data_IF_854484058219
#
_entry.id   IF_854484058219
#
_cell.length_a   1.000
_cell.length_b   1.000
_cell.length_c   1.000
_cell.angle_alpha   90.00
_cell.angle_beta   90.00
_cell.angle_gamma   90.00
#
_symmetry.space_group_name_H-M   'P 1'
#
loop_
_entity.id
_entity.type
_entity.pdbx_description
1 polymer ?
#
# COMPACT_ATOMS: atom_id res chain seq x y z
N UNK A 1 39.78 9.04 -8.09
CA UNK A 1 39.23 9.63 -9.28
C UNK A 1 38.34 8.42 -10.43
N UNK A 2 37.19 9.38 -10.12
CA UNK A 2 36.39 8.67 -11.62
C UNK A 2 35.77 7.45 -11.43
N UNK A 3 34.49 8.01 -10.63
CA UNK A 3 33.20 7.54 -10.13
C UNK A 3 32.11 7.83 -10.37
N UNK A 4 31.73 9.14 -10.74
CA UNK A 4 30.43 9.62 -11.54
C UNK A 4 29.68 9.94 -12.75
N UNK A 5 30.44 9.36 -13.82
CA UNK A 5 30.00 9.41 -14.96
C UNK A 5 28.54 7.84 -15.39
N UNK A 6 28.33 7.54 -14.38
CA UNK A 6 27.42 5.94 -14.66
C UNK A 6 25.42 6.80 -14.32
N UNK A 7 25.71 8.16 -13.95
CA UNK A 7 24.06 8.73 -13.77
C UNK A 7 23.39 9.37 -14.59
N UNK A 8 24.77 9.69 -16.11
CA UNK A 8 24.19 11.13 -17.24
C UNK A 8 23.35 10.12 -18.06
N UNK A 9 22.63 8.80 -17.95
CA UNK A 9 22.09 8.12 -19.36
C UNK A 9 20.67 8.09 -18.33
N UNK A 10 20.32 9.08 -18.43
CA UNK A 10 18.47 8.86 -18.12
C UNK A 10 18.64 9.75 -19.42
N UNK A 11 17.28 8.66 -20.15
CA UNK A 11 17.37 8.81 -21.79
C UNK A 11 16.39 10.35 -21.44
N UNK A 12 16.12 11.15 -22.27
CA UNK A 12 16.02 12.62 -22.28
C UNK A 12 14.30 12.41 -22.69
N UNK A 13 13.63 11.09 -22.93
CA UNK A 13 12.53 10.69 -22.45
C UNK A 13 11.73 11.10 -21.64
N UNK A 14 12.89 10.51 -20.34
CA UNK A 14 11.88 10.66 -19.22
C UNK A 14 11.94 12.27 -18.18
N UNK A 15 12.86 12.79 -19.01
CA UNK A 15 12.96 14.50 -18.53
C UNK A 15 11.75 15.19 -19.17
N UNK A 16 11.38 14.67 -20.34
CA UNK A 16 10.43 15.55 -20.94
C UNK A 16 9.14 15.32 -20.72
N UNK A 17 8.78 13.57 -19.54
CA UNK A 17 7.92 13.02 -18.94
C UNK A 17 8.03 13.60 -17.79
N UNK A 18 9.01 14.09 -17.28
CA UNK A 18 9.15 14.83 -15.90
C UNK A 18 7.98 16.02 -15.90
N UNK A 19 8.57 16.66 -16.71
CA UNK A 19 7.92 18.13 -17.20
C UNK A 19 6.53 18.71 -17.63
N UNK A 20 5.58 17.34 -17.99
CA UNK A 20 4.34 17.61 -18.00
C UNK A 20 3.53 17.19 -17.10
N UNK A 21 3.31 17.80 -15.80
CA UNK A 21 2.32 17.65 -14.92
C UNK A 21 1.36 16.52 -15.22
N UNK A 22 0.48 16.06 -15.97
CA UNK A 22 -0.33 15.85 -16.61
C UNK A 22 -0.21 14.13 -16.23
N UNK A 23 1.13 13.87 -17.16
CA UNK A 23 1.76 12.67 -17.19
C UNK A 23 2.18 12.12 -16.09
N UNK A 24 3.06 13.21 -15.00
CA UNK A 24 3.73 12.95 -13.57
C UNK A 24 1.82 12.27 -12.81
N UNK A 25 1.05 12.60 -13.17
CA UNK A 25 -0.03 13.00 -12.25
C UNK A 25 -0.80 11.16 -13.03
N UNK A 26 -0.70 11.20 -14.18
CA UNK A 26 -1.45 9.74 -14.48
C UNK A 26 -0.38 8.68 -14.28
N UNK A 27 1.22 8.97 -13.90
CA UNK A 27 1.98 7.49 -13.73
C UNK A 27 2.29 7.53 -12.51
N UNK A 28 1.61 8.55 -11.42
CA UNK A 28 1.26 8.38 -9.98
C UNK A 28 -0.04 7.54 -9.69
N UNK A 29 -0.65 7.80 -10.34
CA UNK A 29 -2.17 7.24 -10.42
C UNK A 29 -1.90 5.92 -10.58
N UNK A 30 -1.30 5.80 -11.75
CA UNK A 30 -1.01 4.21 -11.99
C UNK A 30 -0.02 3.28 -10.77
N UNK A 31 0.97 3.94 -10.68
CA UNK A 31 1.51 3.04 -9.21
C UNK A 31 1.36 2.90 -8.13
N UNK A 32 0.02 3.73 -7.62
CA UNK A 32 -0.85 3.75 -6.72
C UNK A 32 -2.01 2.55 -6.82
N UNK A 33 -2.35 2.95 -8.37
CA UNK A 33 -3.43 1.35 -8.35
C UNK A 33 -2.73 0.03 -7.83
N UNK A 34 -1.22 0.34 -8.79
CA UNK A 34 -0.91 -1.05 -8.79
C UNK A 34 -0.39 -1.63 -7.19
N UNK A 35 0.11 -0.75 -6.82
CA UNK A 35 0.62 -0.79 -5.41
C UNK A 35 -0.46 -1.54 -4.42
N UNK A 36 -1.96 -0.53 -4.31
CA UNK A 36 -2.61 -0.81 -4.00
C UNK A 36 -3.71 -2.48 -4.44
N UNK A 37 -3.32 -2.84 -5.67
CA UNK A 37 -3.77 -3.86 -5.82
C UNK A 37 -3.12 -5.34 -5.09
N UNK A 38 -1.51 -5.13 -5.43
CA UNK A 38 -0.60 -5.76 -5.31
C UNK A 38 -0.51 -6.07 -3.72
N UNK A 39 -0.78 -5.18 -2.99
CA UNK A 39 -0.80 -5.00 -1.62
C UNK A 39 -1.75 -5.78 -1.20
N UNK A 40 -3.60 -5.15 -1.56
CA UNK A 40 -4.48 -6.23 -1.30
C UNK A 40 -4.21 -7.45 -1.50
N UNK A 41 -3.95 -8.48 -2.61
CA UNK A 41 -3.45 -9.26 -2.75
C UNK A 41 -2.56 -9.85 -1.80
N UNK A 42 -1.28 -9.13 -1.53
CA UNK A 42 -0.76 -9.94 -0.52
C UNK A 42 -1.28 -10.17 0.99
N UNK A 43 -1.49 -9.00 1.07
CA UNK A 43 -2.48 -9.27 2.82
C UNK A 43 -3.86 -10.31 2.79
N UNK A 44 -4.12 -10.54 1.99
CA UNK A 44 -5.16 -11.63 1.54
C UNK A 44 -4.66 -13.20 1.30
N UNK A 45 -4.03 -13.36 0.48
CA UNK A 45 -3.08 -14.66 -0.01
C UNK A 45 -2.40 -15.19 1.10
N UNK A 46 -1.53 -14.26 1.60
CA UNK A 46 -0.72 -14.30 2.54
C UNK A 46 -0.08 -14.25 3.45
N UNK A 47 -0.97 -12.70 4.09
CA UNK A 47 -0.52 -12.26 5.77
C UNK A 47 -1.99 -13.06 6.37
N UNK A 48 -3.07 -12.93 5.58
CA UNK A 48 -4.31 -13.68 6.30
C UNK A 48 -4.37 -15.02 6.73
N UNK A 49 -3.98 -15.68 5.90
CA UNK A 49 -3.58 -17.19 6.19
C UNK A 49 -2.82 -17.45 7.62
N UNK A 50 -1.43 -16.57 7.35
CA UNK A 50 -0.45 -16.94 8.23
C UNK A 50 -0.76 -16.34 9.85
N UNK A 51 -2.35 -15.61 9.73
CA UNK A 51 -2.87 -15.39 11.12
C UNK A 51 -2.14 -14.54 11.72
N UNK A 52 -1.07 -13.76 11.33
CA UNK A 52 -0.04 -12.54 11.91
C UNK A 52 -0.25 -11.37 11.33
N UNK A 53 -0.29 -10.59 12.67
CA UNK A 53 -1.22 -9.28 12.63
C UNK A 53 -0.17 -8.57 12.15
N UNK A 54 0.20 -8.05 11.23
CA UNK A 54 1.01 -6.80 10.63
C UNK A 54 1.36 -5.44 11.50
N UNK A 55 2.29 -4.77 10.83
CA UNK A 55 2.45 -3.55 11.75
C UNK A 55 1.57 -2.64 11.11
N UNK A 56 1.81 -1.61 11.98
CA UNK A 56 1.27 -0.31 11.85
C UNK A 56 -0.45 -0.36 11.68
N UNK A 57 -1.10 0.91 10.88
CA UNK A 57 -2.76 0.65 10.74
C UNK A 57 -3.25 -0.31 10.52
N UNK A 58 -2.76 -1.28 9.30
CA UNK A 58 -3.43 -2.09 9.37
C UNK A 58 -3.37 -3.60 9.99
N UNK A 59 -1.98 -3.33 10.98
CA UNK A 59 -2.25 -4.50 11.81
C UNK A 59 -3.30 -4.21 12.91
N UNK A 60 -3.43 -2.74 13.30
CA UNK A 60 -4.55 -2.56 14.10
C UNK A 60 -5.90 -2.86 13.52
N UNK A 61 -5.99 -2.17 12.16
CA UNK A 61 -7.50 -2.81 11.94
C UNK A 61 -7.96 -4.03 11.86
N UNK A 62 -6.96 -5.31 11.82
CA UNK A 62 -6.97 -6.52 12.14
C UNK A 62 -7.22 -7.15 13.19
N UNK A 63 -6.42 -6.60 14.32
CA UNK A 63 -6.60 -6.63 15.63
C UNK A 63 -7.84 -6.13 16.41
N UNK A 64 -8.53 -4.54 15.53
CA UNK A 64 -10.18 -4.91 15.73
C UNK A 64 -11.28 -5.68 15.37
N UNK A 65 -10.64 -5.83 13.61
CA UNK A 65 -11.87 -6.85 13.07
C UNK A 65 -11.91 -8.29 14.26
N UNK A 66 -10.47 -8.93 14.60
CA UNK A 66 -10.65 -9.93 15.51
C UNK A 66 -10.80 -9.87 16.45
N UNK A 67 -11.07 -9.03 17.34
CA UNK A 67 -11.48 -9.14 18.84
C UNK A 67 -12.94 -8.72 18.68
N UNK A 68 -12.92 -7.57 17.62
CA UNK A 68 -14.76 -7.88 17.18
C UNK A 68 -15.46 -8.69 17.15
N UNK A 69 -15.02 -9.89 16.13
CA UNK A 69 -15.05 -11.00 15.92
C UNK A 69 -15.66 -11.88 17.23
N UNK A 70 -14.90 -12.05 18.14
CA UNK A 70 -15.24 -12.75 19.27
C UNK A 70 -16.01 -12.13 20.04
N UNK A 71 -16.42 -10.82 19.96
CA UNK A 71 -17.57 -10.19 20.76
C UNK A 71 -18.76 -10.30 19.71
N UNK A 72 -18.50 -10.42 18.63
CA UNK A 72 -20.06 -10.77 18.02
C UNK A 72 -20.18 -9.50 17.28
N UNK A 73 -19.47 -8.48 16.92
CA UNK A 73 -19.61 -7.27 16.60
C UNK A 73 -18.73 -7.71 14.71
N UNK A 74 -19.27 -7.49 13.57
CA UNK A 74 -18.51 -8.10 12.52
C UNK A 74 -18.55 -6.44 12.15
N UNK A 75 -16.57 -6.43 12.51
CA UNK A 75 -16.43 -4.98 11.98
C UNK A 75 -15.48 -5.02 10.66
N UNK A 76 -15.52 -4.86 9.55
CA UNK A 76 -14.54 -5.39 8.43
C UNK A 76 -13.33 -4.69 8.66
N UNK A 77 -12.14 -5.32 8.41
CA UNK A 77 -11.16 -4.56 8.68
C UNK A 77 -10.78 -3.24 7.50
N UNK A 78 -11.56 -3.47 6.06
CA UNK A 78 -10.99 -2.18 5.16
C UNK A 78 -11.98 -1.02 6.19
N UNK A 79 -13.15 -0.86 6.56
CA UNK A 79 -13.68 0.09 7.45
C UNK A 79 -12.89 0.57 8.55
N UNK A 80 -12.15 0.23 9.13
CA UNK A 80 -10.88 0.19 10.28
C UNK A 80 -10.18 0.80 9.69
N UNK A 81 -9.89 0.42 8.56
CA UNK A 81 -8.57 0.62 8.06
C UNK A 81 -8.43 1.92 7.28
N UNK A 82 -9.49 2.72 6.99
CA UNK A 82 -10.06 3.99 6.48
C UNK A 82 -9.95 4.86 7.85
N UNK A 83 -10.67 4.70 8.45
CA UNK A 83 -11.19 5.09 10.13
C UNK A 83 -10.25 5.98 10.89
N UNK A 84 -9.07 4.53 10.81
CA UNK A 84 -7.78 5.27 11.52
C UNK A 84 -6.63 5.72 10.80
N UNK A 85 -6.91 6.05 9.28
CA UNK A 85 -6.22 6.68 8.28
C UNK A 85 -6.48 8.25 8.24
N UNK A 86 -7.90 8.06 8.76
CA UNK A 86 -8.21 9.78 8.45
C UNK A 86 -7.11 11.11 9.63
N UNK A 87 -7.46 10.71 11.12
CA UNK A 87 -6.84 11.42 11.68
C UNK A 87 -5.21 11.38 11.76
N UNK A 88 -4.71 10.63 10.89
CA UNK A 88 -3.18 10.67 10.80
C UNK A 88 -3.10 11.81 9.46
N UNK A 89 -3.81 11.11 8.51
CA UNK A 89 -4.02 12.57 6.94
C UNK A 89 -4.59 13.51 7.67
N UNK A 90 -5.10 13.84 8.49
CA UNK A 90 -5.21 15.44 8.95
C UNK A 90 -4.00 16.12 9.57
N UNK A 91 -3.56 15.23 10.51
CA UNK A 91 -2.38 15.78 10.56
C UNK A 91 -1.01 15.91 9.75
N UNK A 92 -1.61 14.81 9.08
CA UNK A 92 -0.12 14.79 7.84
C UNK A 92 -0.29 16.11 7.25
N UNK A 93 -1.76 16.90 6.19
CA UNK A 93 -1.62 17.37 5.35
C UNK A 93 -1.70 19.05 6.27
N UNK A 94 -1.47 19.41 7.31
CA UNK A 94 -0.83 20.35 8.26
C UNK A 94 1.03 20.52 8.37
N UNK A 95 1.63 19.40 8.23
CA UNK A 95 2.93 19.22 8.82
C UNK A 95 3.89 19.09 7.51
N UNK A 96 3.74 17.95 5.76
CA UNK A 96 4.20 17.45 5.25
C UNK A 96 3.47 17.82 4.07
N UNK A 97 2.97 17.59 3.44
CA UNK A 97 2.52 17.86 1.70
C UNK A 97 0.77 17.25 1.65
N UNK A 98 -0.22 18.00 1.30
CA UNK A 98 -1.56 17.77 0.78
C UNK A 98 -1.55 16.72 -0.13
N UNK A 99 -0.60 17.26 -1.54
CA UNK A 99 -0.38 16.19 -2.51
C UNK A 99 0.23 14.81 -2.19
N UNK A 100 1.13 14.92 -1.04
CA UNK A 100 1.38 13.30 -0.37
C UNK A 100 0.50 12.61 0.14
N UNK A 101 -0.62 13.75 1.18
CA UNK A 101 -1.68 13.20 2.03
C UNK A 101 -2.87 12.45 1.42
N UNK A 102 -3.13 13.21 0.10
CA UNK A 102 -4.16 12.85 -0.70
C UNK A 102 -4.00 11.56 -1.19
N UNK A 103 -2.47 11.28 -2.23
CA UNK A 103 -1.89 10.16 -2.78
C UNK A 103 -2.14 9.11 -1.93
N UNK A 104 -1.34 9.19 -0.85
CA UNK A 104 -1.94 8.83 0.27
C UNK A 104 -2.53 8.05 0.74
N UNK A 105 -3.88 8.91 1.14
CA UNK A 105 -5.35 8.14 1.24
C UNK A 105 -6.35 7.68 0.34
N UNK A 106 -5.50 7.89 -1.07
CA UNK A 106 -6.11 7.47 -2.26
C UNK A 106 -5.75 5.85 -2.43
N UNK A 107 -4.32 5.75 -2.25
CA UNK A 107 -3.43 3.96 -1.65
C UNK A 107 -4.89 3.60 -0.74
N UNK A 108 -4.76 3.82 0.02
CA UNK A 108 -5.95 3.62 1.40
C UNK A 108 -7.29 2.88 0.52
N UNK A 109 -7.78 3.94 0.26
CA UNK A 109 -9.14 3.61 -0.48
C UNK A 109 -9.31 2.34 -1.49
N UNK A 110 -7.82 2.69 -2.16
CA UNK A 110 -8.08 1.75 -3.18
C UNK A 110 -7.84 0.28 -2.51
N UNK A 111 -7.22 0.75 -1.50
CA UNK A 111 -7.02 -0.82 -1.32
C UNK A 111 -7.29 -1.63 -0.50
N UNK A 112 -8.26 -0.95 0.35
CA UNK A 112 -9.27 -1.06 0.82
C UNK A 112 -10.85 -1.73 0.09
N UNK A 113 -10.75 -0.99 -1.11
CA UNK A 113 -11.89 -1.53 -2.22
C UNK A 113 -11.53 -2.83 -2.75
N UNK A 114 -10.02 -3.44 -3.06
CA UNK A 114 -9.40 -4.09 -3.68
C UNK A 114 -9.70 -5.22 -2.71
N UNK A 115 -9.56 -5.19 -1.43
CA UNK A 115 -9.77 -6.20 -0.10
C UNK A 115 -11.24 -6.19 -0.28
N UNK A 116 -12.39 -5.82 -0.57
CA UNK A 116 -13.48 -5.86 -0.47
C UNK A 116 -14.03 -6.70 -1.92
N UNK A 117 -13.41 -6.52 -3.09
CA UNK A 117 -14.01 -6.57 -3.98
C UNK A 117 -13.50 -8.09 -4.39
N UNK A 118 -12.31 -8.12 -4.29
CA UNK A 118 -11.37 -9.65 -4.59
C UNK A 118 -11.42 -10.59 -3.50
N UNK A 119 -11.86 -11.58 -3.53
CA UNK A 119 -11.63 -12.77 -2.57
C UNK A 119 -10.26 -13.66 -3.42
N UNK A 120 -8.95 -13.83 -2.70
CA UNK A 120 -7.99 -14.70 -3.45
C UNK A 120 -8.07 -15.98 -2.22
N UNK A 121 -7.68 -17.06 -2.60
CA UNK A 121 -7.52 -18.33 -1.86
C UNK A 121 -5.90 -17.87 -1.36
N UNK A 122 -5.76 -18.22 -0.10
CA UNK A 122 -4.11 -18.85 0.15
C UNK A 122 -3.72 -19.84 -0.47
N UNK A 123 -2.41 -19.48 -0.80
CA UNK A 123 -1.25 -20.50 -1.72
C UNK A 123 -0.71 -21.33 -1.06
N UNK A 124 -0.38 -21.22 0.21
CA UNK A 124 0.39 -22.14 1.18
C UNK A 124 -0.15 -22.15 2.17
N UNK A 125 -0.10 -23.04 2.49
CA UNK A 125 -0.45 -23.78 4.08
C UNK A 125 0.44 -23.82 5.38
N UNK A 126 1.63 -23.18 4.89
CA UNK A 126 2.62 -23.68 5.99
C UNK A 126 2.58 -21.86 6.26
N UNK A 127 2.69 -21.66 7.63
CA UNK A 127 2.75 -19.73 8.27
C UNK A 127 3.86 -18.90 7.44
N UNK A 128 5.14 -20.06 7.68
CA UNK A 128 6.14 -19.39 7.61
C UNK A 128 6.95 -19.25 5.71
N UNK A 129 6.53 -20.16 5.37
CA UNK A 129 6.46 -19.76 3.79
C UNK A 129 5.37 -18.38 3.32
N UNK A 130 4.38 -18.14 4.03
CA UNK A 130 3.15 -17.00 4.08
C UNK A 130 3.93 -15.52 4.69
N UNK A 131 4.70 -16.12 5.39
CA UNK A 131 5.26 -14.62 6.50
C UNK A 131 6.15 -14.38 5.47
N UNK A 132 7.46 -15.32 4.79
CA UNK A 132 8.53 -14.82 4.09
C UNK A 132 8.07 -14.02 2.24
N UNK A 133 6.85 -14.91 1.64
CA UNK A 133 6.30 -14.31 0.25
C UNK A 133 6.10 -12.73 1.03
N UNK A 134 5.15 -12.94 1.74
CA UNK A 134 3.86 -11.86 2.10
C UNK A 134 4.99 -11.14 2.22
N UNK A 135 6.09 -10.69 3.02
CA UNK A 135 6.62 -9.64 3.57
C UNK A 135 7.36 -9.07 2.42
N UNK A 136 7.92 -9.88 1.41
CA UNK A 136 8.60 -9.42 0.15
C UNK A 136 7.25 -8.60 -0.73
N UNK A 137 6.30 -9.61 -0.76
CA UNK A 137 5.56 -8.50 -1.66
C UNK A 137 5.02 -7.88 -1.40
N UNK A 138 4.32 -7.56 -0.17
CA UNK A 138 4.23 -6.62 0.89
C UNK A 138 5.04 -5.34 0.29
N UNK A 139 6.04 -5.77 1.08
CA UNK A 139 7.22 -4.88 0.79
C UNK A 139 8.14 -3.94 -0.18
N UNK A 140 7.42 -4.22 -1.37
CA UNK A 140 7.59 -4.09 -2.75
C UNK A 140 6.52 -3.35 -3.10
N UNK A 141 5.68 -3.69 -2.70
CA UNK A 141 4.31 -2.66 -3.57
C UNK A 141 4.21 -1.32 -2.55
N UNK A 142 4.62 -1.19 -1.43
CA UNK A 142 5.27 -0.04 -0.86
C UNK A 142 6.13 0.98 -1.47
N UNK A 143 7.08 0.38 -1.70
CA UNK A 143 8.57 0.67 -2.80
C UNK A 143 7.83 1.15 -4.45
N UNK A 144 6.71 0.51 -4.64
CA UNK A 144 6.20 1.05 -6.18
C UNK A 144 5.64 2.39 -5.69
N UNK A 145 4.91 2.29 -4.36
CA UNK A 145 3.76 3.62 -4.23
C UNK A 145 4.48 4.68 -3.79
N UNK A 146 5.41 4.16 -3.14
CA UNK A 146 6.83 5.57 -2.49
C UNK A 146 7.30 6.08 -4.26
N UNK A 147 7.57 5.79 -4.88
CA UNK A 147 8.07 5.75 -6.26
C UNK A 147 7.44 6.60 -7.18
N UNK A 148 6.19 6.03 -7.05
CA UNK A 148 5.46 6.73 -7.80
C UNK A 148 5.00 7.95 -7.20
N UNK A 149 4.59 8.37 -6.03
CA UNK A 149 4.45 9.38 -5.35
C UNK A 149 5.76 10.90 -5.68
N UNK A 150 7.29 9.98 -5.58
CA UNK A 150 8.33 10.40 -5.69
C UNK A 150 8.65 11.68 -6.77
#
# INVERSE_FOLDING_TARGET
MGKTSSLKHIPEQIKILEKNKKIRLVITMCAVLLSAFIQAWAIQVFVRPAQIISGGFSGAAMLIERVGSLNGLTIPMQVTMILLNIPVALMCCRGISVRFTVVSLLQVVFGSMFLQIFSFQPIFTDEILNVIFGGVIYGTSIVIALRGNA
#
